data_IF_940151244080
#
_entry.id   IF_940151244080
#
_cell.length_a   1.000
_cell.length_b   1.000
_cell.length_c   1.000
_cell.angle_alpha   90.00
_cell.angle_beta   90.00
_cell.angle_gamma   90.00
#
_symmetry.space_group_name_H-M   'P 1'
#
loop_
_entity.id
_entity.type
_entity.pdbx_description
1 polymer ?
#
# COMPACT_ATOMS: atom_id res chain seq x y z
N UNK A 1 2.87 5.54 14.36
CA UNK A 1 2.24 5.39 12.76
C UNK A 1 3.62 6.05 11.90
N UNK A 2 3.80 5.42 10.81
CA UNK A 2 4.68 6.41 9.96
C UNK A 2 3.48 7.01 8.74
N UNK A 3 4.03 8.30 8.10
CA UNK A 3 3.08 8.44 7.02
C UNK A 3 2.13 8.45 6.66
N UNK A 4 2.64 6.87 5.99
CA UNK A 4 2.12 5.59 5.02
C UNK A 4 1.33 4.91 5.40
N UNK A 5 1.16 4.69 6.85
CA UNK A 5 0.42 3.89 7.52
C UNK A 5 -0.76 5.14 8.13
N UNK A 6 -0.60 6.14 8.08
CA UNK A 6 -1.57 7.86 8.14
C UNK A 6 -2.24 7.46 7.11
N UNK A 7 -1.74 7.50 5.65
CA UNK A 7 -2.25 7.80 4.07
C UNK A 7 -3.22 6.18 4.17
N UNK A 8 -2.63 4.84 4.64
CA UNK A 8 -3.54 4.11 4.88
C UNK A 8 -4.91 4.36 5.84
N UNK A 9 -4.76 4.49 6.52
CA UNK A 9 -6.02 4.57 7.57
C UNK A 9 -6.87 5.75 6.80
N UNK A 10 -6.51 6.61 6.64
CA UNK A 10 -7.25 7.97 5.53
C UNK A 10 -7.99 7.30 4.19
N UNK A 11 -7.17 6.49 4.14
CA UNK A 11 -7.86 5.44 2.61
C UNK A 11 -8.86 4.80 2.88
N UNK A 12 -8.91 4.19 4.42
CA UNK A 12 -9.75 3.17 4.56
C UNK A 12 -11.48 4.08 5.04
N UNK A 13 -11.13 5.43 5.21
CA UNK A 13 -11.98 6.29 5.89
C UNK A 13 -12.60 6.85 4.18
N UNK A 14 -11.77 6.83 3.27
CA UNK A 14 -12.34 7.24 2.02
C UNK A 14 -13.16 5.99 1.47
N UNK A 15 -12.27 4.69 1.32
CA UNK A 15 -13.37 3.66 0.51
C UNK A 15 -14.71 3.79 1.66
N UNK A 16 -14.58 3.94 3.06
CA UNK A 16 -15.93 3.10 3.37
C UNK A 16 -17.20 4.65 3.31
N UNK A 17 -16.36 6.16 3.04
CA UNK A 17 -17.67 6.88 2.36
C UNK A 17 -17.81 6.48 0.63
N UNK A 18 -17.03 6.02 -0.01
CA UNK A 18 -17.21 5.96 -0.95
C UNK A 18 -17.93 4.17 -1.51
N UNK A 19 -17.74 3.72 -0.45
CA UNK A 19 -19.00 2.17 -0.36
C UNK A 19 -20.11 3.11 -0.26
N UNK A 20 -20.81 3.94 0.79
CA UNK A 20 -21.87 4.92 1.24
C UNK A 20 -22.47 5.42 0.15
N UNK A 21 -21.64 6.20 -0.70
CA UNK A 21 -21.61 7.32 -1.98
C UNK A 21 -22.45 5.36 -3.00
N UNK A 22 -21.61 4.91 -2.51
CA UNK A 22 -22.20 3.51 -4.02
C UNK A 22 -23.41 2.87 -3.48
N UNK A 23 -23.82 2.83 -2.68
CA UNK A 23 -24.79 1.75 -2.04
C UNK A 23 -25.96 2.65 -2.53
N UNK A 24 -25.79 4.01 -1.91
CA UNK A 24 -26.85 5.20 -2.09
C UNK A 24 -27.00 5.67 -3.49
N UNK A 25 -25.97 5.13 -4.52
CA UNK A 25 -26.11 5.20 -5.84
C UNK A 25 -26.70 4.29 -6.68
N UNK A 26 -26.88 2.99 -6.26
CA UNK A 26 -27.15 1.58 -6.50
C UNK A 26 -28.50 1.26 -6.31
N UNK A 27 -28.83 1.63 -4.87
CA UNK A 27 -30.09 1.12 -4.20
C UNK A 27 -31.01 2.41 -4.19
N UNK A 28 -31.28 3.42 -5.00
CA UNK A 28 -32.27 4.54 -5.64
C UNK A 28 -33.03 4.16 -4.35
N UNK A 29 -32.70 4.50 -3.21
CA UNK A 29 -33.71 5.15 -2.34
C UNK A 29 -33.49 6.46 -2.40
N UNK A 30 -34.33 6.97 -1.81
CA UNK A 30 -34.97 8.65 -2.28
C UNK A 30 -34.61 9.72 -1.24
N UNK A 31 -32.89 9.56 -0.87
CA UNK A 31 -32.01 10.18 -0.36
C UNK A 31 -31.60 11.45 -1.09
N UNK A 32 -31.68 12.43 -1.34
CA UNK A 32 -31.37 13.51 -1.93
C UNK A 32 -29.71 13.13 -1.61
N UNK A 33 -28.68 13.08 -2.16
CA UNK A 33 -27.12 12.87 -2.06
C UNK A 33 -26.73 13.63 -1.15
N UNK A 34 -26.26 13.49 0.25
CA UNK A 34 -25.69 14.50 0.86
C UNK A 34 -24.69 14.90 0.89
N UNK A 35 -24.65 16.42 0.20
CA UNK A 35 -23.61 16.78 -0.06
C UNK A 35 -21.99 16.83 0.56
N UNK A 36 -22.68 16.86 2.27
CA UNK A 36 -21.71 16.40 2.93
C UNK A 36 -21.19 14.71 3.23
N UNK A 37 -21.82 14.24 2.62
CA UNK A 37 -20.87 12.59 2.45
C UNK A 37 -19.81 12.75 1.21
N UNK A 38 -20.58 13.23 0.08
CA UNK A 38 -19.25 13.80 -1.25
C UNK A 38 -18.69 14.46 -0.49
N UNK A 39 -18.34 15.59 -0.06
CA UNK A 39 -17.28 16.55 0.43
C UNK A 39 -16.70 15.63 1.56
N UNK A 40 -17.42 14.86 2.43
CA UNK A 40 -16.81 14.10 3.20
C UNK A 40 -15.58 13.16 2.23
N UNK A 41 -16.45 12.50 1.33
CA UNK A 41 -14.98 11.24 0.75
C UNK A 41 -14.37 12.48 -0.17
N UNK A 42 -14.65 13.19 -0.82
CA UNK A 42 -13.88 13.99 -1.37
C UNK A 42 -12.29 14.43 -0.79
N UNK A 43 -12.98 15.48 0.92
CA UNK A 43 -11.45 15.61 1.59
C UNK A 43 -10.36 14.44 1.99
N UNK A 44 -11.49 13.24 2.40
CA UNK A 44 -10.78 12.02 2.84
C UNK A 44 -9.56 11.34 2.02
N UNK A 45 -10.16 11.81 0.35
CA UNK A 45 -9.53 11.72 -0.89
C UNK A 45 -8.15 11.86 -1.16
N UNK A 46 -8.37 13.44 -0.81
CA UNK A 46 -7.64 14.48 -1.07
C UNK A 46 -6.32 14.05 0.45
N UNK A 47 -6.89 14.68 1.66
CA UNK A 47 -5.96 14.12 2.61
C UNK A 47 -4.88 13.01 2.39
N UNK A 48 -5.82 11.32 1.71
CA UNK A 48 -5.12 10.31 1.68
C UNK A 48 -3.91 10.43 0.46
N UNK A 49 -4.32 11.13 -0.29
CA UNK A 49 -3.63 11.71 -1.50
C UNK A 49 -1.80 12.68 -0.70
N UNK A 50 -2.57 13.59 0.06
CA UNK A 50 -1.34 14.82 0.60
C UNK A 50 -0.10 13.52 1.42
N UNK A 51 -1.05 12.69 2.30
CA UNK A 51 -0.30 11.84 2.98
C UNK A 51 0.61 10.79 2.49
N UNK A 52 0.13 10.47 1.04
CA UNK A 52 0.66 9.22 0.32
C UNK A 52 1.82 9.89 -0.24
N UNK A 53 1.49 10.87 -1.10
CA UNK A 53 2.75 12.26 -1.50
C UNK A 53 3.57 12.33 -0.60
N UNK A 54 3.11 12.44 0.36
CA UNK A 54 4.48 13.08 1.60
C UNK A 54 5.30 11.96 1.79
N UNK A 55 4.98 10.94 2.29
CA UNK A 55 4.99 9.28 2.37
C UNK A 55 6.07 8.80 1.34
N UNK A 56 5.69 9.31 0.32
CA UNK A 56 6.70 8.94 -1.16
C UNK A 56 8.15 9.74 -1.19
N UNK A 57 7.76 11.06 -0.62
CA UNK A 57 8.88 12.18 -0.79
C UNK A 57 9.82 12.15 0.50
N UNK A 58 9.28 11.41 1.26
CA UNK A 58 9.85 11.27 2.50
C UNK A 58 10.64 9.85 2.76
N UNK A 59 10.35 8.60 1.70
CA UNK A 59 10.68 7.91 1.36
C UNK A 59 12.22 7.62 0.39
N UNK A 60 11.92 8.94 -0.45
CA UNK A 60 12.98 9.50 -1.78
C UNK A 60 14.23 9.86 -0.92
N UNK A 61 13.97 10.92 -0.38
CA UNK A 61 14.86 11.85 0.24
C UNK A 61 15.66 10.92 1.56
N UNK A 62 15.32 10.30 2.41
CA UNK A 62 15.71 9.55 3.39
C UNK A 62 16.53 8.59 3.22
N UNK A 63 16.90 8.01 1.69
CA UNK A 63 17.66 7.67 0.94
C UNK A 63 17.33 5.54 1.25
N UNK A 64 15.92 5.17 2.19
CA UNK A 64 15.89 4.45 2.85
C UNK A 64 16.01 3.21 1.40
N UNK A 65 16.14 3.56 0.27
CA UNK A 65 16.05 2.85 -1.09
C UNK A 65 17.03 1.70 -1.41
N UNK A 66 17.10 0.81 -0.88
CA UNK A 66 17.48 -0.80 -1.34
C UNK A 66 16.95 -1.03 -2.29
N UNK A 67 17.47 -0.22 -3.58
CA UNK A 67 16.78 -0.42 -4.82
C UNK A 67 16.68 -1.90 -5.39
N UNK A 68 15.06 -1.48 -5.92
CA UNK A 68 14.86 -2.45 -6.82
C UNK A 68 13.18 -2.65 -7.02
N UNK A 69 12.34 -3.01 -6.64
CA UNK A 69 11.04 -4.02 -6.23
C UNK A 69 10.18 -2.78 -5.78
N UNK A 70 10.44 -2.22 -4.44
CA UNK A 70 9.50 -2.21 -3.18
C UNK A 70 9.17 -0.23 -3.91
N UNK A 71 10.66 0.65 -4.37
CA UNK A 71 10.13 1.48 -4.87
C UNK A 71 9.52 1.77 -6.25
N UNK A 72 9.50 0.62 -7.37
CA UNK A 72 8.91 0.81 -8.20
C UNK A 72 7.59 0.48 -8.53
N UNK A 73 7.37 -0.54 -7.33
CA UNK A 73 5.84 -0.79 -6.99
C UNK A 73 5.35 0.31 -6.75
N UNK A 74 5.59 1.22 -5.37
CA UNK A 74 4.93 2.34 -4.92
C UNK A 74 4.95 3.51 -5.95
N UNK A 75 5.69 3.69 -6.52
CA UNK A 75 5.17 4.52 -7.92
C UNK A 75 4.38 3.75 -8.53
N UNK A 76 4.39 2.89 -9.01
CA UNK A 76 3.10 2.11 -9.99
C UNK A 76 1.85 2.34 -9.21
N UNK A 77 2.01 2.23 -7.85
CA UNK A 77 0.60 2.37 -6.70
C UNK A 77 0.17 4.13 -6.93
N UNK A 78 1.08 4.49 -6.89
CA UNK A 78 0.77 6.18 -6.79
C UNK A 78 0.06 6.69 -8.30
N UNK A 79 1.15 6.31 -9.22
CA UNK A 79 0.22 6.59 -10.66
C UNK A 79 -1.52 5.89 -10.82
N UNK A 80 -1.65 4.71 -10.42
CA UNK A 80 -2.76 4.20 -10.60
C UNK A 80 -3.79 4.69 -9.79
N UNK A 81 -3.35 5.39 -8.08
CA UNK A 81 -4.07 5.74 -7.61
C UNK A 81 -4.49 7.18 -8.33
N UNK A 82 -3.64 8.38 -8.69
CA UNK A 82 -3.93 9.49 -9.32
C UNK A 82 -4.41 9.18 -10.62
N UNK A 83 -4.26 8.22 -11.18
CA UNK A 83 -5.66 7.96 -12.37
C UNK A 83 -6.90 7.79 -11.62
N UNK A 84 -7.36 7.23 -10.91
CA UNK A 84 -8.38 6.91 -10.18
C UNK A 84 -8.77 8.32 -9.60
N UNK A 85 -8.01 9.16 -8.93
CA UNK A 85 -8.19 10.19 -8.66
C UNK A 85 -8.99 11.25 -9.41
N UNK A 86 -8.26 11.04 -10.75
CA UNK A 86 -8.75 12.16 -11.84
C UNK A 86 -10.23 11.71 -12.20
N UNK A 87 -10.36 10.71 -12.93
CA UNK A 87 -11.45 9.57 -13.02
C UNK A 87 -12.76 10.10 -12.20
N UNK A 88 -12.49 10.32 -10.40
CA UNK A 88 -13.05 10.21 -9.14
C UNK A 88 -13.83 11.86 -9.61
N UNK A 89 -12.54 12.92 -9.81
CA UNK A 89 -12.75 14.52 -10.00
C UNK A 89 -13.70 14.21 -11.39
N UNK A 90 -13.78 13.52 -12.41
CA UNK A 90 -13.89 14.23 -13.27
C UNK A 90 -15.94 14.00 -13.07
N UNK A 91 -15.84 13.04 -12.52
CA UNK A 91 -17.33 12.46 -12.23
C UNK A 91 -17.89 13.39 -11.07
N UNK A 92 -16.88 14.01 -10.54
CA UNK A 92 -17.76 14.65 -9.36
C UNK A 92 -17.80 16.25 -10.41
N UNK A 93 -16.82 16.59 -11.78
CA UNK A 93 -17.28 17.87 -11.84
C UNK A 93 -18.68 17.62 -12.70
N UNK A 94 -18.64 16.91 -13.17
CA UNK A 94 -19.47 16.25 -14.47
C UNK A 94 -21.12 16.23 -13.91
N UNK A 95 -21.30 15.70 -12.50
CA UNK A 95 -22.32 14.98 -11.70
C UNK A 95 -22.68 16.59 -11.10
N UNK A 96 -22.20 17.01 -10.57
CA UNK A 96 -22.23 18.25 -9.32
C UNK A 96 -22.38 19.69 -10.21
N UNK A 97 -21.20 19.86 -10.97
CA UNK A 97 -21.36 21.14 -11.70
C UNK A 97 -22.49 21.51 -12.42
N UNK A 98 -22.83 20.43 -13.57
CA UNK A 98 -23.18 20.42 -14.57
C UNK A 98 -24.36 19.39 -15.10
N UNK A 99 -24.97 19.00 -13.80
CA UNK A 99 -26.24 18.45 -13.57
C UNK A 99 -26.75 17.02 -13.93
N UNK A 100 -25.54 16.41 -15.34
CA UNK A 100 -25.44 15.40 -15.97
C UNK A 100 -25.76 14.33 -15.36
N UNK A 101 -26.18 13.18 -16.16
CA UNK A 101 -26.56 11.60 -15.35
C UNK A 101 -25.50 11.32 -15.73
N UNK A 102 -24.90 10.88 -15.15
CA UNK A 102 -23.53 9.87 -15.04
C UNK A 102 -24.36 8.30 -15.68
N UNK A 103 -23.27 7.79 -16.76
CA UNK A 103 -23.53 6.71 -17.22
C UNK A 103 -23.53 5.16 -16.32
N UNK A 104 -23.98 4.68 -15.76
CA UNK A 104 -23.87 3.40 -14.84
C UNK A 104 -22.46 2.69 -15.40
N UNK A 105 -21.83 2.70 -16.26
CA UNK A 105 -20.92 1.54 -16.94
C UNK A 105 -19.65 2.33 -16.12
N UNK A 106 -19.70 3.88 -16.34
CA UNK A 106 -18.88 4.82 -15.82
C UNK A 106 -18.11 4.70 -14.49
N UNK A 107 -19.47 4.80 -13.99
CA UNK A 107 -19.69 4.72 -12.17
C UNK A 107 -18.76 3.04 -12.06
N UNK A 108 -19.32 2.38 -12.43
CA UNK A 108 -18.76 0.50 -12.65
C UNK A 108 -17.12 0.72 -12.43
N UNK A 109 -16.84 1.24 -13.94
CA UNK A 109 -15.11 1.64 -14.09
C UNK A 109 -14.55 2.10 -12.92
N UNK A 110 -14.79 3.17 -12.18
CA UNK A 110 -14.22 3.65 -11.65
C UNK A 110 -14.49 2.85 -9.96
N UNK A 111 -15.01 2.51 -9.56
CA UNK A 111 -15.65 1.48 -8.54
C UNK A 111 -14.49 0.29 -8.78
N UNK A 112 -14.03 -0.09 -9.91
CA UNK A 112 -13.04 -1.12 -10.47
C UNK A 112 -11.50 -0.63 -10.08
N UNK A 113 -11.53 0.36 -10.51
CA UNK A 113 -9.84 1.01 -10.15
C UNK A 113 -9.97 1.64 -9.50
N UNK A 114 -10.91 1.87 -8.15
CA UNK A 114 -11.03 2.18 -6.58
C UNK A 114 -10.60 1.03 -5.55
N UNK A 115 -11.13 -0.17 -6.01
CA UNK A 115 -11.06 -1.55 -5.54
C UNK A 115 -9.50 -1.63 -6.00
N UNK A 116 -9.18 -1.84 -7.13
CA UNK A 116 -7.53 -2.10 -7.82
C UNK A 116 -6.70 -1.13 -6.74
N UNK A 117 -6.86 0.23 -6.75
CA UNK A 117 -6.24 1.30 -5.64
C UNK A 117 -6.00 0.80 -4.27
N UNK A 118 -7.17 0.07 -3.77
CA UNK A 118 -7.55 -0.31 -2.48
C UNK A 118 -6.57 -1.38 -2.45
N UNK A 119 -6.80 -2.46 -2.47
CA UNK A 119 -5.89 -3.86 -3.04
C UNK A 119 -4.37 -3.48 -3.31
N UNK A 120 -4.09 -2.54 -4.09
CA UNK A 120 -2.69 -2.30 -4.68
C UNK A 120 -2.03 -1.12 -2.82
N UNK A 121 -2.84 -0.85 -2.75
CA UNK A 121 -2.00 -0.03 -1.54
C UNK A 121 -2.01 -0.46 0.00
N UNK A 122 -3.32 -1.70 0.10
CA UNK A 122 -3.49 -2.50 0.91
C UNK A 122 -1.77 -3.32 1.21
N UNK A 123 -1.67 -3.93 -0.23
CA UNK A 123 -0.66 -4.94 -0.39
C UNK A 123 0.81 -4.36 -0.56
N UNK A 124 1.15 -2.69 -0.41
CA UNK A 124 2.15 -1.64 -0.08
C UNK A 124 2.40 -1.92 1.36
N UNK A 125 1.27 -1.95 2.15
CA UNK A 125 1.01 -2.09 3.73
C UNK A 125 1.91 -3.23 3.92
N UNK A 126 1.52 -4.65 3.37
CA UNK A 126 2.21 -5.72 3.78
C UNK A 126 3.59 -6.13 2.76
N UNK A 127 4.56 -4.90 2.49
CA UNK A 127 5.80 -5.38 1.98
C UNK A 127 6.52 -4.83 3.44
N UNK A 128 7.56 -6.19 3.27
CA UNK A 128 8.19 -5.74 4.96
C UNK A 128 9.42 -4.28 4.77
N UNK A 129 9.03 -3.63 5.56
CA UNK A 129 9.64 -2.52 5.27
C UNK A 129 11.35 -3.08 5.73
N UNK A 130 12.78 -2.24 4.72
CA UNK A 130 13.83 -2.91 4.64
C UNK A 130 14.39 -3.15 6.46
N UNK A 131 14.22 -2.53 7.50
CA UNK A 131 14.54 -2.92 8.29
C UNK A 131 13.76 -4.92 9.25
N UNK A 132 12.63 -4.70 8.92
CA UNK A 132 11.95 -5.99 8.85
C UNK A 132 12.86 -7.35 8.08
N UNK A 133 13.27 -6.81 7.02
CA UNK A 133 14.01 -7.63 5.92
C UNK A 133 15.38 -8.19 6.51
N UNK A 134 16.34 -6.91 6.70
CA UNK A 134 17.42 -7.16 7.89
C UNK A 134 17.86 -7.59 8.88
N UNK A 135 16.64 -7.55 9.85
CA UNK A 135 16.87 -8.08 11.00
C UNK A 135 16.73 -9.97 10.83
N UNK A 136 15.08 -10.33 9.95
CA UNK A 136 15.35 -11.72 9.36
C UNK A 136 16.58 -12.17 8.74
N UNK A 137 17.68 -10.97 7.99
CA UNK A 137 18.75 -11.91 7.39
C UNK A 137 19.83 -11.87 8.39
N UNK A 138 19.69 -11.07 9.22
CA UNK A 138 20.34 -11.07 10.63
C UNK A 138 20.21 -12.36 11.33
N UNK A 139 18.98 -12.60 11.96
CA UNK A 139 19.12 -13.66 12.83
C UNK A 139 18.55 -14.78 11.88
N UNK A 140 18.80 -15.03 10.49
CA UNK A 140 19.54 -16.65 9.58
C UNK A 140 20.79 -16.93 9.43
N UNK A 141 21.43 -15.50 9.78
CA UNK A 141 22.93 -16.00 9.79
C UNK A 141 23.55 -16.47 10.48
N UNK A 142 23.05 -16.50 12.28
CA UNK A 142 23.69 -17.24 13.26
C UNK A 142 22.75 -18.42 13.92
N UNK A 143 21.52 -18.07 13.27
CA UNK A 143 20.40 -19.13 13.97
C UNK A 143 19.85 -20.06 13.13
N UNK A 144 19.96 -19.70 11.94
CA UNK A 144 19.45 -21.01 10.93
C UNK A 144 20.04 -22.68 11.11
N UNK A 145 19.29 -23.18 11.02
CA UNK A 145 19.65 -24.77 10.88
C UNK A 145 20.69 -24.81 9.94
N UNK A 146 20.45 -24.09 8.72
CA UNK A 146 22.05 -24.44 8.05
C UNK A 146 22.86 -24.11 8.45
N UNK A 147 23.13 -22.85 9.09
CA UNK A 147 24.36 -22.34 9.82
C UNK A 147 24.83 -23.11 10.87
N UNK A 148 23.59 -23.78 11.41
CA UNK A 148 24.18 -24.91 12.69
C UNK A 148 24.68 -26.28 11.91
N UNK A 149 24.12 -26.65 11.01
CA UNK A 149 24.75 -27.68 10.49
C UNK A 149 26.28 -27.13 9.25
N UNK A 150 26.57 -26.28 9.06
CA UNK A 150 27.68 -26.08 8.57
C UNK A 150 28.68 -25.99 9.57
N UNK A 151 28.60 -25.12 10.74
CA UNK A 151 29.75 -24.61 11.85
C UNK A 151 30.00 -26.16 12.90
N UNK A 152 28.83 -26.88 13.16
CA UNK A 152 29.26 -28.22 13.74
C UNK A 152 30.04 -29.35 12.72
N UNK A 153 29.90 -29.37 11.26
CA UNK A 153 30.63 -30.04 10.48
C UNK A 153 32.06 -29.58 10.51
N UNK A 154 32.21 -28.42 10.58
CA UNK A 154 33.60 -27.73 10.85
C UNK A 154 34.28 -28.04 11.61
N UNK A 155 33.77 -27.76 13.37
CA UNK A 155 34.06 -28.31 14.28
C UNK A 155 34.41 -29.55 14.36
N UNK A 156 33.49 -30.35 13.88
CA UNK A 156 34.07 -31.86 14.07
C UNK A 156 35.53 -32.25 12.99
N UNK A 157 35.19 -31.48 12.05
CA UNK A 157 36.49 -32.04 11.04
C UNK A 157 37.70 -31.15 11.80
N UNK A 158 37.46 -30.20 12.55
CA UNK A 158 38.88 -29.36 13.38
C UNK A 158 39.47 -30.15 14.64
N UNK A 159 38.39 -30.79 14.82
CA UNK A 159 38.63 -31.96 16.24
C UNK A 159 39.20 -33.11 15.29
N UNK A 160 38.84 -33.63 14.32
CA UNK A 160 39.35 -35.19 13.82
C UNK A 160 41.26 -34.69 13.43
N UNK A 161 41.27 -33.51 13.01
CA UNK A 161 42.75 -33.28 12.46
C UNK A 161 43.71 -33.12 13.49
N UNK A 162 43.30 -32.56 14.91
CA UNK A 162 44.03 -32.80 16.29
C UNK A 162 44.37 -34.23 17.00
N UNK A 163 43.23 -35.14 16.25
CA UNK A 163 43.76 -36.23 17.23
C UNK A 163 44.54 -37.03 16.36
N UNK A 164 44.77 -36.75 14.84
CA UNK A 164 45.84 -37.42 13.92
C UNK A 164 47.06 -36.81 13.93
N UNK A 165 47.01 -35.39 14.73
CA UNK A 165 48.30 -34.87 14.75
C UNK A 165 49.01 -35.37 16.54
N UNK A 166 48.37 -35.89 17.03
CA UNK A 166 48.68 -36.53 18.35
C UNK A 166 49.93 -37.97 18.50
N UNK A 167 50.24 -38.15 17.13
CA UNK A 167 51.26 -39.24 17.25
C UNK A 167 52.19 -39.68 16.42
#
# INVERSE_FOLDING_TARGET
MNLLGWAYVSLLVASLFGLMLFFGFTFRIKVHYPISLVTLHLASVIMTFLLFTAAIVESILHGHTSRGFQVDYTVFVYIVFLITLATGLFFFLRYDLRRKILRLPLVSTHLVMAGITFILLTALMALPTGEAAIQKKVVLGSLSPAWYTYNRHHVMKGNQNNIKSGY
#
